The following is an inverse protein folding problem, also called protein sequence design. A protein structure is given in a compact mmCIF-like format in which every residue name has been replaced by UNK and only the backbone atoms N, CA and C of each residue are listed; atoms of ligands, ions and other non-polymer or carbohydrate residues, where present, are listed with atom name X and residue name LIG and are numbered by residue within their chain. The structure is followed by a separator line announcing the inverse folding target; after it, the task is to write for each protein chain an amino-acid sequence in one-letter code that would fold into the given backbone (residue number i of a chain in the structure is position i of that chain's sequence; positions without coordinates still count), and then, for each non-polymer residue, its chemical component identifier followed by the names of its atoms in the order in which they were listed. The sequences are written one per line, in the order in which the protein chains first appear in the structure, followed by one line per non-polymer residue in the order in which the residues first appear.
data_IF_993768063250
#
_entry.id   IF_993768063250
#
_cell.length_a   1.000
_cell.length_b   1.000
_cell.length_c   1.000
_cell.angle_alpha   90.00
_cell.angle_beta   90.00
_cell.angle_gamma   90.00
#
_symmetry.space_group_name_H-M   'P 1'
#
loop_
_entity.id
_entity.type
_entity.pdbx_description
1 polymer ?
#
# COMPACT_ATOMS: atom_id res chain seq x y z
N UNK A 1 14.60 -18.51 -5.93
CA UNK A 1 13.26 -17.29 -5.43
C UNK A 1 11.70 -18.04 -5.43
N UNK A 2 11.27 -18.17 -4.85
CA UNK A 2 9.82 -17.89 -5.07
C UNK A 2 9.48 -17.35 -6.14
N UNK A 3 8.36 -18.61 -7.36
CA UNK A 3 7.53 -18.01 -8.39
C UNK A 3 6.61 -16.96 -8.54
N UNK A 4 6.16 -15.90 -9.33
CA UNK A 4 5.05 -15.23 -9.52
C UNK A 4 3.74 -16.24 -8.92
N UNK A 5 2.90 -15.40 -8.08
CA UNK A 5 1.40 -15.92 -8.21
C UNK A 5 0.98 -15.85 -9.48
N UNK A 6 -0.34 -16.67 -9.98
CA UNK A 6 -0.77 -16.86 -10.92
C UNK A 6 -2.23 -17.25 -10.59
N UNK A 7 -3.61 -16.84 -11.49
CA UNK A 7 -5.39 -17.09 -11.34
C UNK A 7 -4.74 -18.17 -10.73
N UNK A 8 -4.01 -19.46 -11.35
CA UNK A 8 -4.13 -21.01 -11.39
C UNK A 8 -4.03 -21.12 -9.74
N UNK A 9 -3.25 -20.53 -9.11
CA UNK A 9 -2.77 -20.81 -7.81
C UNK A 9 -3.96 -20.47 -6.63
N UNK A 10 -5.03 -19.99 -7.08
CA UNK A 10 -6.17 -19.07 -6.19
C UNK A 10 -6.60 -17.95 -6.37
N UNK A 11 -6.91 -17.37 -5.59
CA UNK A 11 -7.85 -15.99 -5.65
C UNK A 11 -6.57 -14.74 -5.48
N UNK A 12 -6.97 -13.20 -6.09
CA UNK A 12 -6.22 -12.17 -5.25
C UNK A 12 -7.15 -11.81 -4.10
N UNK A 13 -6.45 -11.09 -2.98
CA UNK A 13 -6.69 -10.53 -2.20
C UNK A 13 -6.63 -8.86 -2.01
N UNK A 14 -7.08 -7.75 -1.81
CA UNK A 14 -7.09 -6.25 -2.22
C UNK A 14 -7.90 -5.54 -1.17
N UNK A 15 -6.78 -5.23 -0.01
CA UNK A 15 -7.29 -4.08 1.03
C UNK A 15 -7.12 -2.73 0.11
N UNK A 16 -8.21 -1.79 1.18
CA UNK A 16 -7.98 -0.85 0.67
C UNK A 16 -9.16 -0.54 -0.88
N UNK A 17 -9.41 -1.48 -1.33
CA UNK A 17 -9.93 -1.61 -2.64
C UNK A 17 -11.26 -0.85 -3.31
N UNK A 18 -11.98 0.07 -2.28
CA UNK A 18 -12.86 0.87 -2.14
C UNK A 18 -12.79 2.22 -3.20
N UNK A 19 -11.34 2.59 -3.89
CA UNK A 19 -11.33 3.59 -4.51
C UNK A 19 -9.74 4.04 -4.78
N UNK A 20 -9.39 4.75 -5.62
CA UNK A 20 -8.18 4.80 -5.93
C UNK A 20 -7.16 3.53 -6.62
N UNK A 21 -5.70 3.46 -6.03
CA UNK A 21 -4.85 2.15 -6.55
C UNK A 21 -5.87 0.96 -6.56
N UNK A 22 -6.05 0.56 -5.28
CA UNK A 22 -6.96 -0.27 -4.85
C UNK A 22 -8.07 -0.78 -5.94
N UNK A 23 -8.90 -0.07 -6.81
CA UNK A 23 -9.71 0.08 -7.16
C UNK A 23 -9.46 -0.31 -8.42
N UNK A 24 -8.80 0.60 -9.19
CA UNK A 24 -7.63 0.47 -10.34
C UNK A 24 -7.08 -0.95 -10.83
N UNK A 25 -6.21 -1.27 -9.28
CA UNK A 25 -5.74 -2.37 -9.41
C UNK A 25 -7.06 -3.99 -9.60
N UNK A 26 -8.11 -3.83 -8.74
CA UNK A 26 -8.55 -4.68 -8.57
C UNK A 26 -9.00 -5.34 -10.31
N UNK A 27 -9.64 -3.73 -11.00
CA UNK A 27 -10.09 -3.64 -12.19
C UNK A 27 -9.16 -4.54 -13.46
N UNK A 28 -7.73 -4.12 -13.11
CA UNK A 28 -6.97 -5.14 -13.75
C UNK A 28 -6.16 -6.20 -13.43
N UNK A 29 -6.36 -7.04 -12.27
CA UNK A 29 -6.42 -7.60 -11.95
C UNK A 29 -7.18 -8.61 -12.30
N UNK A 30 -8.50 -8.84 -12.79
CA UNK A 30 -9.89 -9.10 -12.98
C UNK A 30 -9.41 -9.30 -14.32
N UNK A 31 -9.07 -8.37 -15.41
CA UNK A 31 -8.49 -8.37 -16.48
C UNK A 31 -7.89 -9.09 -16.93
N UNK A 32 -6.93 -9.75 -16.07
CA UNK A 32 -5.91 -10.33 -16.10
C UNK A 32 -6.36 -12.32 -15.72
N UNK A 33 -7.50 -12.23 -15.91
CA UNK A 33 -8.16 -13.81 -15.36
C UNK A 33 -8.21 -14.06 -13.39
N UNK A 34 -7.52 -13.28 -12.57
CA UNK A 34 -7.94 -13.40 -11.51
C UNK A 34 -9.64 -13.57 -11.47
N UNK A 35 -9.72 -13.99 -9.90
CA UNK A 35 -11.23 -14.13 -8.98
C UNK A 35 -10.05 -12.90 -8.04
N UNK A 36 -10.97 -12.06 -7.64
CA UNK A 36 -10.75 -11.03 -6.88
C UNK A 36 -11.49 -11.04 -5.32
N UNK A 37 -10.97 -10.90 -4.19
CA UNK A 37 -11.57 -10.86 -2.89
C UNK A 37 -11.01 -9.29 -2.85
N UNK A 38 -12.83 -8.57 -2.39
CA UNK A 38 -11.81 -7.01 -1.90
C UNK A 38 -12.16 -6.28 -0.53
N UNK A 39 -11.43 -5.66 -0.28
CA UNK A 39 -11.65 -5.69 1.64
C UNK A 39 -11.80 -3.79 1.71
N UNK A 40 -12.70 -3.07 2.25
CA UNK A 40 -12.64 -1.90 2.77
C UNK A 40 -13.84 -1.60 3.70
N UNK A 41 -13.93 -0.65 4.47
CA UNK A 41 -14.90 -0.34 5.51
C UNK A 41 -16.55 -0.02 4.47
N UNK A 42 -16.45 0.82 2.89
CA UNK A 42 -17.34 0.80 2.44
C UNK A 42 -18.06 -0.02 1.84
N UNK A 43 -18.80 -0.83 2.27
CA UNK A 43 -19.43 -1.69 1.54
C UNK A 43 -20.14 -1.96 0.11
N UNK A 44 -20.70 -0.61 0.13
CA UNK A 44 -21.46 -0.21 -1.09
C UNK A 44 -20.79 0.22 -1.98
N UNK A 45 -19.47 0.64 -1.82
CA UNK A 45 -18.43 0.94 -2.67
C UNK A 45 -17.95 -0.59 -3.74
N UNK A 46 -17.30 -1.07 -2.80
CA UNK A 46 -17.22 -2.58 -3.01
C UNK A 46 -18.58 -3.12 -3.96
N UNK A 47 -19.15 -3.31 -3.41
CA UNK A 47 -20.99 -3.99 -4.03
C UNK A 47 -20.81 -3.27 -5.23
N UNK A 48 -20.82 -2.25 -5.92
CA UNK A 48 -20.54 -1.44 -6.87
C UNK A 48 -19.40 -2.37 -7.84
N UNK A 49 -18.46 -2.21 -7.51
CA UNK A 49 -17.16 -2.87 -8.11
C UNK A 49 -17.33 -4.86 -8.32
N UNK A 50 -17.93 -5.21 -7.24
CA UNK A 50 -18.60 -6.57 -7.80
C UNK A 50 -19.90 -6.55 -8.53
N UNK A 51 -20.67 -5.54 -8.63
CA UNK A 51 -21.79 -5.33 -9.65
C UNK A 51 -21.00 -5.25 -11.22
N UNK A 52 -19.69 -4.29 -10.89
CA UNK A 52 -18.88 -4.55 -12.13
C UNK A 52 -18.28 -5.87 -13.11
N UNK A 53 -18.18 -6.87 -12.04
CA UNK A 53 -17.34 -8.10 -12.49
C UNK A 53 -18.28 -9.45 -11.51
N UNK A 54 -18.94 -9.33 -12.17
CA UNK A 54 -20.29 -10.68 -11.51
C UNK A 54 -19.18 -12.19 -11.77
N UNK A 55 -19.15 -12.67 -10.37
CA UNK A 55 -18.69 -14.20 -10.41
C UNK A 55 -17.22 -13.60 -10.10
N UNK A 56 -16.46 -12.70 -10.44
CA UNK A 56 -14.99 -12.58 -10.04
C UNK A 56 -14.57 -11.52 -9.04
N UNK A 57 -15.07 -11.31 -8.85
CA UNK A 57 -14.81 -10.04 -7.29
C UNK A 57 -15.72 -10.61 -6.25
N UNK A 58 -15.58 -10.80 -4.98
CA UNK A 58 -16.30 -11.13 -4.43
C UNK A 58 -16.00 -10.06 -2.89
N UNK A 59 -16.79 -9.51 -2.26
CA UNK A 59 -17.23 -8.43 -1.75
C UNK A 59 -16.81 -9.14 0.22
N UNK A 60 -15.66 -8.49 1.06
CA UNK A 60 -15.46 -8.94 2.66
C UNK A 60 -15.36 -7.39 2.75
N UNK A 61 -15.95 -7.33 3.33
CA UNK A 61 -16.07 -5.91 4.09
C UNK A 61 -15.34 -5.73 5.23
N UNK A 62 -14.06 -5.05 5.89
CA UNK A 62 -13.99 -5.13 7.27
C UNK A 62 -13.01 -3.73 6.96
N UNK A 63 -13.28 -3.29 8.38
CA UNK A 63 -12.00 -2.32 9.04
C UNK A 63 -10.66 -3.02 9.04
N UNK A 64 -9.41 -2.69 8.66
CA UNK A 64 -8.15 -3.36 8.28
C UNK A 64 -7.74 -2.91 9.99
N UNK A 65 -7.93 -2.01 10.76
CA UNK A 65 -7.52 -1.56 12.29
C UNK A 65 -7.80 -2.78 12.97
N UNK A 66 -9.22 -3.40 13.05
CA UNK A 66 -9.52 -4.44 13.62
C UNK A 66 -8.94 -5.99 13.22
N UNK A 67 -7.98 -6.40 14.72
CA UNK A 67 -7.57 -7.64 14.19
C UNK A 67 -8.38 -9.09 14.18
N UNK A 68 -9.70 -8.89 14.69
CA UNK A 68 -10.65 -10.12 14.83
C UNK A 68 -11.23 -9.70 13.71
N UNK A 69 -11.97 -8.72 12.81
CA UNK A 69 -12.19 -8.36 11.86
C UNK A 69 -11.60 -8.98 10.44
N UNK A 70 -10.48 -8.37 10.71
CA UNK A 70 -9.15 -8.94 9.65
C UNK A 70 -8.80 -10.47 9.68
N UNK A 71 -8.60 -11.11 11.19
CA UNK A 71 -8.43 -12.52 10.88
C UNK A 71 -10.08 -13.57 10.49
N UNK A 72 -11.15 -13.33 10.82
CA UNK A 72 -12.49 -13.45 10.04
C UNK A 72 -12.74 -13.16 8.33
N UNK A 73 -12.46 -12.23 8.00
CA UNK A 73 -11.67 -11.76 6.49
C UNK A 73 -10.85 -12.82 6.40
N UNK A 74 -9.68 -13.45 6.29
CA UNK A 74 -9.24 -14.15 5.86
C UNK A 74 -9.48 -15.36 5.69
N UNK A 75 -9.81 -15.58 7.06
CA UNK A 75 -10.92 -17.62 7.10
C UNK A 75 -11.88 -17.11 5.81
N UNK A 76 -12.84 -16.36 5.97
CA UNK A 76 -13.69 -15.94 4.92
C UNK A 76 -13.38 -15.94 3.44
N UNK A 77 -12.65 -15.52 3.55
CA UNK A 77 -11.80 -15.56 1.69
C UNK A 77 -11.67 -17.09 1.76
N UNK A 78 -10.37 -17.52 2.54
CA UNK A 78 -10.19 -18.84 2.42
C UNK A 78 -11.06 -20.20 2.04
N UNK A 79 -12.02 -19.96 2.63
CA UNK A 79 -13.19 -20.89 2.55
C UNK A 79 -14.72 -20.92 1.91
N UNK A 80 -15.03 -19.69 1.56
CA UNK A 80 -15.72 -19.56 0.67
C UNK A 80 -15.56 -19.14 -0.60
N UNK A 81 -14.48 -18.21 -0.90
CA UNK A 81 -13.97 -17.61 -2.29
C UNK A 81 -12.86 -18.60 -2.91
N UNK A 82 -11.97 -19.00 -1.95
CA UNK A 82 -10.86 -20.00 -2.60
C UNK A 82 -9.49 -19.51 -1.65
N UNK A 83 -8.44 -20.24 -1.93
CA UNK A 83 -7.48 -19.97 -1.15
C UNK A 83 -6.48 -18.38 -1.77
N UNK A 84 -6.12 -17.98 -0.89
CA UNK A 84 -5.32 -16.68 -1.64
C UNK A 84 -4.10 -16.63 -1.69
N UNK A 85 -3.93 -16.65 -3.15
CA UNK A 85 -2.46 -16.62 -3.77
C UNK A 85 -2.04 -15.96 -3.76
N UNK A 86 -2.59 -14.62 -3.65
CA UNK A 86 -2.07 -12.73 -4.12
C UNK A 86 -2.38 -11.46 -3.18
N UNK A 87 -1.37 -11.76 -1.92
CA UNK A 87 -2.66 -10.41 -1.21
C UNK A 87 -1.55 -9.20 -1.59
N UNK A 88 -2.54 -8.09 -1.94
CA UNK A 88 -2.23 -6.89 -1.79
C UNK A 88 -2.43 -5.89 -0.90
N UNK A 89 -1.49 -5.68 0.59
CA UNK A 89 -2.26 -4.71 1.29
C UNK A 89 -1.55 -3.47 1.00
N UNK A 90 -2.98 -3.06 0.94
CA UNK A 90 -3.15 -1.40 0.03
C UNK A 90 -3.51 -0.27 0.99
N UNK A 91 -4.52 -1.06 1.90
CA UNK A 91 -5.66 0.13 2.77
C UNK A 91 -4.03 1.16 3.81
N UNK A 92 -4.65 2.33 3.03
CA UNK A 92 -4.29 3.33 3.97
C UNK A 92 -4.66 4.94 4.09
N UNK A 93 -4.39 5.49 4.91
CA UNK A 93 -4.84 7.28 5.63
C UNK A 93 -3.43 8.24 5.23
N UNK A 94 -3.67 9.10 4.72
CA UNK A 94 -2.93 10.21 5.01
C UNK A 94 -3.53 11.60 5.60
N UNK A 95 -3.18 11.58 6.64
CA UNK A 95 -3.15 12.45 7.35
C UNK A 95 -2.60 13.60 8.09
N UNK A 96 -2.16 14.71 7.36
CA UNK A 96 -1.49 15.78 7.38
C UNK A 96 -1.30 16.08 9.41
N UNK A 97 -0.10 16.31 9.43
CA UNK A 97 0.19 16.70 10.87
C UNK A 97 1.33 18.12 10.87
N UNK A 98 0.42 18.56 11.36
CA UNK A 98 1.34 20.12 12.20
C UNK A 98 2.54 19.55 13.28
N UNK A 99 3.80 19.52 12.68
CA UNK A 99 4.47 19.53 13.82
C UNK A 99 4.99 20.07 14.73
N UNK A 100 4.78 21.48 15.08
CA UNK A 100 4.52 22.37 15.43
C UNK A 100 3.12 21.81 16.70
N UNK A 101 2.16 21.22 16.66
CA UNK A 101 0.95 21.12 17.43
C UNK A 101 0.73 19.54 17.26
N UNK A 102 2.21 18.54 17.20
CA UNK A 102 1.64 17.10 17.04
C UNK A 102 0.89 16.55 17.68
N UNK A 103 -0.08 16.00 17.22
CA UNK A 103 -1.57 15.42 17.46
C UNK A 103 -1.17 14.32 17.96
N UNK A 104 -1.39 13.29 19.23
CA UNK A 104 -1.21 12.03 19.18
C UNK A 104 -2.22 10.98 18.58
N UNK A 105 -3.45 11.31 18.36
CA UNK A 105 -4.14 10.83 17.98
C UNK A 105 -4.31 10.62 16.44
N UNK A 106 -4.24 12.03 15.75
CA UNK A 106 -3.53 11.46 14.20
C UNK A 106 -2.68 10.13 14.17
N UNK A 107 -1.31 10.58 14.78
CA UNK A 107 -0.16 9.34 14.94
C UNK A 107 -0.97 7.78 15.02
N UNK A 108 -2.17 8.04 16.25
CA UNK A 108 -2.25 6.55 16.54
C UNK A 108 -2.97 6.08 15.40
N UNK A 109 -4.29 6.80 14.61
CA UNK A 109 -5.43 6.16 13.27
C UNK A 109 -4.13 6.11 12.65
N UNK A 110 -3.45 6.82 11.84
CA UNK A 110 -2.50 6.56 10.64
C UNK A 110 -1.39 5.26 11.28
N UNK A 111 -1.40 5.02 12.47
CA UNK A 111 -0.24 3.79 12.64
C UNK A 111 -1.27 2.89 12.42
N UNK A 112 -2.47 2.48 13.31
CA UNK A 112 -3.75 1.77 13.15
C UNK A 112 -3.66 1.44 11.96
N UNK A 113 -4.27 2.19 10.87
CA UNK A 113 -4.21 1.96 9.45
C UNK A 113 -3.30 1.31 8.59
N UNK A 114 -2.40 2.30 8.55
CA UNK A 114 -1.27 1.79 7.45
C UNK A 114 -0.53 0.81 7.70
N UNK A 115 -0.11 0.61 9.40
CA UNK A 115 0.75 -0.40 9.54
C UNK A 115 0.51 -1.28 10.76
N UNK A 116 -0.59 -1.02 11.35
CA UNK A 116 -1.20 -2.55 12.00
C UNK A 116 -2.28 -3.12 11.13
N UNK A 117 -2.67 -2.28 10.06
CA UNK A 117 -3.52 -2.33 9.39
C UNK A 117 -3.32 -3.66 7.99
N UNK A 118 -2.04 -3.36 8.60
CA UNK A 118 -1.08 -4.80 7.08
C UNK A 118 -0.41 -5.58 8.13
N UNK A 119 -0.20 -5.47 9.50
CA UNK A 119 0.24 -6.56 9.96
C UNK A 119 -0.83 -7.62 10.56
N UNK A 120 -2.14 -7.06 11.01
CA UNK A 120 -3.70 -7.56 11.16
C UNK A 120 -3.94 -8.65 9.86
N UNK A 121 -3.60 -7.81 8.37
CA UNK A 121 -3.98 -9.10 7.41
C UNK A 121 -2.68 -10.24 7.35
N UNK A 122 -1.34 -9.69 7.70
CA UNK A 122 -0.06 -10.90 7.55
C UNK A 122 -0.69 -11.88 8.92
N UNK A 123 -0.75 -11.48 9.61
CA UNK A 123 -1.31 -12.46 10.98
C UNK A 123 -1.66 -13.87 10.93
N UNK A 124 -2.66 -13.71 10.08
CA UNK A 124 -3.70 -15.21 9.24
C UNK A 124 -3.41 -15.27 8.66
N UNK A 125 -2.82 -14.61 7.73
CA UNK A 125 -2.45 -15.01 5.82
C UNK A 125 -1.23 -15.82 6.05
N UNK A 126 -0.27 -15.34 6.55
CA UNK A 126 1.32 -15.98 6.54
C UNK A 126 1.13 -17.29 6.70
N UNK A 127 0.57 -17.73 8.05
CA UNK A 127 0.28 -19.19 8.52
C UNK A 127 -0.36 -19.91 7.12
N UNK A 128 -1.69 -19.88 6.47
CA UNK A 128 -2.10 -20.15 5.56
C UNK A 128 -1.33 -20.21 4.35
N UNK A 129 -0.55 -19.68 4.00
CA UNK A 129 0.50 -19.56 2.84
C UNK A 129 1.34 -20.47 2.79
N UNK A 130 2.03 -20.34 4.21
CA UNK A 130 3.03 -21.18 4.38
C UNK A 130 2.65 -22.75 4.67
N UNK A 131 1.64 -23.00 4.90
CA UNK A 131 0.82 -24.69 5.16
C UNK A 131 0.85 -24.83 3.66
N UNK A 132 0.42 -23.90 2.69
CA UNK A 132 0.84 -24.63 1.54
C UNK A 132 2.07 -24.36 0.64
N UNK A 133 2.71 -23.95 1.08
CA UNK A 133 4.81 -23.70 0.56
C UNK A 133 4.42 -22.70 -0.32
N UNK A 134 3.44 -21.91 -0.69
CA UNK A 134 3.42 -20.95 -2.03
C UNK A 134 2.78 -19.83 -1.36
N UNK A 135 2.63 -18.51 -1.88
CA UNK A 135 2.04 -17.38 -1.57
C UNK A 135 3.13 -16.42 -2.11
N UNK A 136 1.93 -14.88 -2.20
CA UNK A 136 3.03 -13.93 -2.74
C UNK A 136 2.12 -12.64 -1.78
N UNK A 137 2.62 -11.66 -1.61
CA UNK A 137 2.72 -10.78 -0.49
C UNK A 137 2.72 -9.50 -1.29
N UNK A 138 2.07 -8.19 -1.41
CA UNK A 138 2.86 -7.10 -1.90
C UNK A 138 2.24 -6.05 -0.98
N UNK A 139 2.87 -5.65 -0.13
CA UNK A 139 2.48 -3.86 0.51
C UNK A 139 3.24 -2.75 0.07
N UNK A 140 1.84 -1.75 0.00
CA UNK A 140 2.11 -0.92 -0.75
C UNK A 140 2.11 0.27 0.54
N UNK A 141 3.64 1.08 0.34
CA UNK A 141 4.24 2.20 1.18
C UNK A 141 4.13 3.14 0.21
N UNK A 142 5.28 3.97 0.11
CA UNK A 142 5.25 5.19 -0.60
C UNK A 142 6.72 5.86 -0.53
N UNK A 143 7.20 6.45 -1.54
CA UNK A 143 7.99 6.97 -2.05
C UNK A 143 8.55 7.97 -0.69
N UNK A 144 8.22 8.61 0.06
CA UNK A 144 7.72 9.42 1.49
C UNK A 144 8.10 8.67 2.63
N UNK A 145 8.62 6.90 2.77
CA UNK A 145 9.10 6.07 3.34
C UNK A 145 10.15 6.41 3.24
N UNK A 146 11.03 6.89 1.95
CA UNK A 146 12.67 7.02 1.71
C UNK A 146 13.25 8.13 2.72
N UNK A 147 12.37 9.28 3.42
CA UNK A 147 12.58 10.45 4.22
C UNK A 147 11.97 11.33 4.46
N UNK A 148 11.82 12.20 5.86
CA UNK A 148 11.34 13.14 6.18
C UNK A 148 10.44 14.18 5.22
N UNK A 149 9.34 13.94 4.66
CA UNK A 149 8.67 15.22 4.17
C UNK A 149 7.53 15.85 4.96
N UNK A 150 7.61 17.85 4.85
CA UNK A 150 6.68 18.55 5.57
C UNK A 150 5.45 17.75 5.45
N UNK A 151 4.19 17.81 7.15
CA UNK A 151 2.94 17.33 7.04
C UNK A 151 3.35 15.75 7.25
N UNK A 152 3.93 15.16 6.64
CA UNK A 152 4.03 13.78 6.28
C UNK A 152 4.63 12.49 8.11
N UNK A 153 4.87 13.66 8.78
CA UNK A 153 5.30 12.67 10.50
C UNK A 153 5.10 11.70 10.58
N UNK A 154 3.89 11.33 10.62
CA UNK A 154 2.98 10.44 10.90
C UNK A 154 2.88 9.22 9.57
N UNK A 155 2.47 9.82 8.47
CA UNK A 155 2.34 9.17 7.26
C UNK A 155 3.82 8.46 6.78
N UNK A 156 5.29 9.27 7.14
CA UNK A 156 5.91 9.02 6.33
C UNK A 156 6.88 8.12 7.19
N UNK A 157 6.74 7.88 8.27
CA UNK A 157 6.76 7.13 9.62
C UNK A 157 6.49 5.69 9.30
N UNK A 158 5.29 5.54 9.13
CA UNK A 158 3.95 4.25 9.20
C UNK A 158 4.30 3.50 7.91
N UNK A 159 4.99 4.48 6.62
CA UNK A 159 5.83 4.23 5.17
C UNK A 159 6.92 3.88 5.34
N UNK A 160 7.90 4.08 6.35
CA UNK A 160 9.50 3.94 6.21
C UNK A 160 8.97 2.43 6.83
N UNK A 161 8.10 1.95 7.89
CA UNK A 161 8.24 0.74 9.00
C UNK A 161 7.80 -0.17 7.70
N UNK A 162 6.75 0.13 6.73
CA UNK A 162 6.49 -1.00 5.96
C UNK A 162 7.62 -1.38 5.03
N UNK A 163 8.36 -0.45 4.63
CA UNK A 163 9.64 -0.42 4.03
C UNK A 163 10.93 -1.73 4.90
N UNK A 164 11.16 -1.49 5.71
CA UNK A 164 11.91 -2.04 6.51
C UNK A 164 11.14 -3.74 7.00
N UNK A 165 10.03 -3.88 7.17
CA UNK A 165 8.99 -4.61 7.28
C UNK A 165 9.04 -6.07 6.38
N UNK A 166 8.67 -5.32 4.67
CA UNK A 166 8.76 -6.03 3.40
C UNK A 166 10.02 -6.81 3.38
N UNK A 167 10.95 -5.77 3.86
CA UNK A 167 12.43 -6.28 3.43
C UNK A 167 12.64 -7.67 4.97
N UNK A 168 12.26 -7.17 5.95
CA UNK A 168 12.53 -8.57 6.89
C UNK A 168 11.92 -9.78 6.37
N UNK A 169 10.40 -9.91 5.90
CA UNK A 169 9.10 -10.52 5.87
C UNK A 169 9.70 -11.19 4.76
N UNK A 170 10.62 -10.77 3.67
CA UNK A 170 11.09 -10.87 2.41
C UNK A 170 12.61 -12.25 2.51
N UNK A 171 13.26 -11.73 3.91
CA UNK A 171 14.58 -12.43 3.73
C UNK A 171 13.88 -13.11 4.64
N UNK A 172 12.75 -13.19 5.53
CA UNK A 172 12.89 -14.63 6.47
C UNK A 172 11.59 -15.78 5.40
N UNK A 173 10.54 -15.09 4.78
CA UNK A 173 9.56 -16.46 3.94
C UNK A 173 10.18 -17.00 2.76
N UNK A 174 10.69 -16.03 1.87
CA UNK A 174 11.17 -16.68 0.82
C UNK A 174 11.69 -18.02 0.50
N UNK A 175 13.06 -18.41 1.29
CA UNK A 175 13.31 -19.66 1.41
C UNK A 175 12.26 -20.53 1.80
N UNK A 176 10.98 -19.97 2.43
CA UNK A 176 10.32 -21.26 2.57
C UNK A 176 8.83 -20.98 1.66
N UNK A 177 8.98 -20.54 0.30
CA UNK A 177 8.39 -20.45 -0.63
C UNK A 177 7.30 -18.98 -0.91
N UNK A 178 7.04 -17.85 0.29
CA UNK A 178 6.57 -16.95 -0.07
C UNK A 178 7.25 -15.94 -0.87
N UNK A 179 6.35 -15.57 -1.34
CA UNK A 179 7.26 -14.04 -2.25
C UNK A 179 6.73 -12.71 -1.93
N UNK A 180 7.32 -12.08 -0.64
CA UNK A 180 7.13 -11.05 -0.35
C UNK A 180 7.79 -9.34 -1.76
N UNK A 181 6.94 -8.12 -1.67
CA UNK A 181 7.64 -7.34 -2.48
C UNK A 181 6.81 -5.82 -1.44
N UNK A 182 7.43 -4.99 -1.87
CA UNK A 182 7.03 -3.75 -1.37
C UNK A 182 7.03 -2.84 -2.84
N UNK A 183 5.66 -1.74 -2.76
CA UNK A 183 5.23 -0.88 -3.75
C UNK A 183 5.74 0.56 -3.10
N UNK A 184 6.88 1.25 -3.31
CA UNK A 184 6.47 2.68 -3.22
C UNK A 184 6.24 3.77 -4.06
N UNK A 185 4.97 3.82 -4.49
CA UNK A 185 4.40 4.91 -5.69
C UNK A 185 4.54 6.75 -5.11
N UNK A 186 5.32 7.05 -6.12
CA UNK A 186 5.14 8.69 -5.66
C UNK A 186 3.77 9.19 -6.01
N UNK A 187 3.61 10.26 -6.57
CA UNK A 187 2.18 11.00 -6.32
C UNK A 187 1.04 9.74 -7.42
N UNK A 188 0.17 9.90 -6.88
CA UNK A 188 -0.74 8.75 -7.19
C UNK A 188 -1.81 9.86 -7.46
N UNK A 189 -3.00 9.97 -8.59
CA UNK A 189 -3.88 10.67 -8.31
C UNK A 189 -5.45 9.97 -7.64
N UNK A 190 -5.33 10.27 -6.40
CA UNK A 190 -6.43 9.34 -5.76
C UNK A 190 -7.12 10.29 -4.94
N UNK A 191 -8.45 10.32 -4.00
CA UNK A 191 -9.38 10.76 -2.76
C UNK A 191 -7.93 11.34 -1.95
N UNK A 192 -7.32 10.24 -1.46
CA UNK A 192 -6.13 10.83 -0.55
C UNK A 192 -5.47 11.69 -0.61
N UNK A 193 -5.24 12.13 -2.02
CA UNK A 193 -3.96 13.39 -1.88
C UNK A 193 -5.52 15.10 -2.28
N UNK A 194 -6.57 14.72 -2.63
CA UNK A 194 -7.31 16.22 -2.71
C UNK A 194 -7.03 17.28 -2.15
N UNK A 195 -6.58 16.93 -0.41
CA UNK A 195 -6.61 18.07 0.62
C UNK A 195 -5.25 18.32 0.64
N UNK A 196 -4.30 17.84 -0.45
CA UNK A 196 -2.77 18.27 -0.35
C UNK A 196 -2.49 19.37 -1.26
N UNK A 197 -2.40 20.27 -0.46
CA UNK A 197 -1.93 21.78 -1.39
C UNK A 197 0.07 22.01 -1.94
N UNK A 198 0.39 20.73 -1.72
CA UNK A 198 1.89 20.52 -2.36
C UNK A 198 1.52 20.36 -4.16
N UNK A 199 2.95 20.76 -4.76
CA UNK A 199 3.53 20.48 -5.90
C UNK A 199 3.81 19.23 -6.18
N UNK A 200 2.83 18.75 -6.43
CA UNK A 200 2.77 16.85 -6.78
C UNK A 200 3.73 16.39 -7.99
N UNK A 201 5.16 16.99 -8.52
CA UNK A 201 5.12 16.29 -9.38
C UNK A 201 5.69 15.46 -10.03
N UNK A 202 5.19 15.11 -11.34
CA UNK A 202 5.24 13.58 -11.94
C UNK A 202 4.30 12.60 -11.72
N UNK A 203 3.18 13.39 -11.15
CA UNK A 203 1.71 12.84 -10.39
C UNK A 203 1.21 11.74 -11.57
N UNK A 204 0.79 10.60 -11.33
CA UNK A 204 0.15 9.20 -12.42
C UNK A 204 -1.39 9.02 -12.03
N UNK A 205 -1.70 8.56 -12.80
CA UNK A 205 -3.14 7.65 -12.85
C UNK A 205 -3.23 6.62 -12.05
N UNK A 206 -4.24 6.24 -11.48
CA UNK A 206 -4.34 5.07 -10.58
C UNK A 206 -4.50 4.12 -11.71
N UNK A 207 -4.93 4.17 -12.69
CA UNK A 207 -4.68 3.27 -13.66
C UNK A 207 -3.24 3.14 -14.13
N UNK A 208 -2.52 3.61 -14.28
CA UNK A 208 -0.61 3.93 -14.43
C UNK A 208 -0.45 3.45 -13.41
N UNK A 209 -0.81 3.68 -12.07
CA UNK A 209 -0.12 3.04 -10.74
C UNK A 209 -0.40 1.25 -10.91
N UNK A 210 -1.74 1.32 -10.97
CA UNK A 210 -1.97 -0.41 -11.03
C UNK A 210 -1.31 -1.26 -12.55
N UNK A 211 -1.52 -0.59 -13.39
CA UNK A 211 -0.76 -1.30 -14.16
C UNK A 211 1.31 -1.26 -13.95
N UNK A 212 1.80 -0.62 -13.08
CA UNK A 212 3.33 -0.98 -12.27
C UNK A 212 3.02 -1.83 -11.58
N UNK A 213 2.01 -1.85 -11.08
CA UNK A 213 2.17 -2.96 -9.71
C UNK A 213 2.11 -4.19 -10.24
N UNK A 214 1.01 -4.54 -11.53
CA UNK A 214 0.52 -5.89 -11.98
C UNK A 214 2.01 -6.63 -12.77
N UNK A 215 2.80 -5.20 -13.39
CA UNK A 215 3.66 -5.84 -14.13
C UNK A 215 5.02 -5.93 -13.35
N UNK A 216 5.25 -5.23 -11.63
CA UNK A 216 6.42 -5.50 -10.98
C UNK A 216 5.70 -6.88 -10.59
N UNK A 217 4.60 -7.30 -10.20
CA UNK A 217 4.01 -8.72 -9.67
C UNK A 217 5.21 -9.81 -10.04
N UNK A 218 4.91 -9.66 -11.58
CA UNK A 218 5.54 -10.43 -12.18
C UNK A 218 7.19 -10.71 -12.49
N UNK A 219 8.53 -9.80 -11.90
CA UNK A 219 9.39 -9.15 -11.61
C UNK A 219 10.05 -9.96 -10.71
N UNK A 220 11.28 -10.45 -10.86
CA UNK A 220 11.90 -10.59 -9.47
C UNK A 220 12.10 -9.44 -8.14
N UNK A 221 11.69 -8.22 -8.59
CA UNK A 221 12.19 -6.90 -8.18
C UNK A 221 11.13 -7.41 -6.50
N UNK A 222 12.29 -6.68 -5.54
CA UNK A 222 12.10 -6.66 -3.95
C UNK A 222 10.57 -5.85 -4.03
N UNK A 223 11.43 -4.14 -4.60
CA UNK A 223 10.29 -3.02 -4.27
C UNK A 223 10.40 -2.89 -6.33
N UNK A 224 9.16 -2.15 -5.85
CA UNK A 224 8.40 -1.36 -7.10
C UNK A 224 7.86 -0.30 -7.17
N UNK A 225 9.28 0.80 -7.22
CA UNK A 225 9.51 2.20 -7.26
C UNK A 225 8.58 2.88 -8.26
N UNK A 226 7.96 3.63 -8.26
CA UNK A 226 7.18 4.27 -9.70
C UNK A 226 6.57 5.72 -9.30
N UNK A 227 6.97 6.71 -10.29
CA UNK A 227 7.12 7.04 -12.26
C UNK A 227 9.04 6.89 -11.53
N UNK A 228 9.36 5.87 -12.35
CA UNK A 228 11.02 5.37 -12.45
C UNK A 228 11.79 6.75 -11.77
N UNK A 229 11.79 7.81 -12.57
CA UNK A 229 12.38 9.08 -12.57
C UNK A 229 12.11 9.90 -11.47
N UNK A 230 11.11 10.16 -11.01
CA UNK A 230 10.79 10.82 -9.53
C UNK A 230 11.12 9.73 -8.50
N UNK A 231 10.72 8.51 -8.45
CA UNK A 231 11.28 7.70 -7.39
C UNK A 231 13.15 8.03 -7.11
N UNK A 232 13.98 7.46 -8.32
CA UNK A 232 15.31 7.58 -8.14
C UNK A 232 15.80 8.63 -7.69
N UNK A 233 15.15 9.96 -8.40
CA UNK A 233 15.89 11.27 -7.53
C UNK A 233 15.33 11.59 -6.69
N UNK A 234 14.24 11.14 -5.84
CA UNK A 234 13.99 11.00 -4.51
C UNK A 234 15.05 10.28 -3.67
N UNK A 235 15.19 9.05 -4.19
CA UNK A 235 16.19 8.16 -3.38
C UNK A 235 17.66 8.71 -3.47
N UNK A 236 18.02 9.14 -4.56
CA UNK A 236 19.03 10.15 -4.38
C UNK A 236 19.81 11.55 -3.74
N UNK A 237 18.10 12.19 -3.61
CA UNK A 237 18.32 13.30 -2.11
C UNK A 237 18.16 12.53 -1.34
N UNK A 238 17.48 11.72 -0.87
CA UNK A 238 17.92 11.21 0.49
C UNK A 238 19.29 10.39 1.00
N UNK A 239 19.55 9.80 -0.15
CA UNK A 239 21.41 9.41 0.03
C UNK A 239 22.53 10.71 0.36
N UNK A 240 21.75 11.84 0.16
CA UNK A 240 22.58 12.96 0.55
C UNK A 240 22.58 13.09 2.56
N UNK A 241 23.60 13.43 3.04
CA UNK A 241 23.99 13.96 3.98
C UNK A 241 23.14 14.42 4.49
N UNK A 242 22.54 14.48 6.08
CA UNK A 242 21.22 14.97 6.30
C UNK A 242 21.55 16.61 6.46
N UNK A 243 22.77 17.27 6.62
CA UNK A 243 23.12 18.78 6.25
C UNK A 243 22.78 19.30 5.43
N UNK A 244 22.79 18.73 4.07
CA UNK A 244 22.54 18.69 2.79
C UNK A 244 21.28 18.67 2.77
N UNK A 245 20.67 17.43 2.69
CA UNK A 245 19.35 17.04 2.50
C UNK A 245 17.84 17.84 2.91
N UNK A 246 18.62 18.31 4.42
CA UNK A 246 17.12 19.06 4.78
C UNK A 246 17.02 20.45 4.41
N UNK A 247 17.88 21.15 4.61
CA UNK A 247 17.70 22.26 3.84
C UNK A 247 17.61 22.14 2.40
N UNK A 248 17.74 21.42 1.64
CA UNK A 248 17.20 21.38 0.04
C UNK A 248 15.71 21.02 0.36
N UNK A 249 15.41 19.78 0.65
CA UNK A 249 13.64 19.84 1.04
C UNK A 249 13.18 21.34 1.42
N UNK A 250 13.46 21.72 2.25
CA UNK A 250 12.66 22.62 2.80
C UNK A 250 12.74 24.38 1.68
N UNK A 251 13.95 24.04 0.58
CA UNK A 251 13.64 25.16 -0.32
C UNK A 251 12.70 24.72 -1.71
N UNK A 252 13.11 23.18 -1.55
CA UNK A 252 11.88 23.29 -2.82
C UNK A 252 10.66 22.38 -2.30
N UNK A 253 10.14 22.58 -1.09
CA UNK A 253 8.95 22.69 -0.49
C UNK A 253 8.27 23.97 -0.16
N UNK A 254 9.26 25.11 -0.62
CA UNK A 254 8.57 26.11 0.53
C UNK A 254 8.37 26.14 1.87
N UNK A 255 9.58 25.88 2.50
CA UNK A 255 9.19 25.39 4.30
C UNK A 255 9.94 26.35 4.89
N UNK A 256 10.60 27.31 4.19
CA UNK A 256 11.87 28.10 4.62
C UNK A 256 11.57 29.75 5.39
N UNK A 257 10.10 29.62 6.03
CA UNK A 257 9.73 30.77 6.66
C UNK A 257 8.01 30.23 7.03
N UNK A 258 7.27 31.30 7.34
CA UNK A 258 5.79 31.04 8.05
C UNK A 258 5.34 30.55 6.47
N UNK A 259 4.59 29.38 6.73
CA UNK A 259 3.92 29.01 5.62
C UNK A 259 2.59 29.03 5.62
N UNK A 260 1.85 29.91 5.39
CA UNK A 260 0.10 30.75 5.52
C UNK A 260 -0.60 29.40 5.14
N UNK A 261 -0.22 28.86 4.55
CA UNK A 261 -1.00 27.15 4.50
C UNK A 261 -1.04 25.78 5.02
N UNK A 262 -0.34 26.38 6.29
CA UNK A 262 -0.33 24.94 7.32
C UNK A 262 -2.41 24.76 7.35
N UNK A 263 -2.51 23.50 7.49
CA UNK A 263 -4.17 23.28 8.23
C UNK A 263 -3.78 24.15 9.86
N UNK A 264 -5.33 25.00 9.24
CA UNK A 264 -5.27 25.43 10.50
C UNK A 264 -5.81 24.09 11.51
#
# INVERSE_FOLDING_TARGET
MARPATPADGVAWVTGASSGIGEALVHRLVGQGWRVAVTARRAEALAALAQAHPGQVAVFAADVSDTASMAQTVSAIEQDFGPIALAVLNAGVYLPVDSRRPDPELFRKTFDVNLMGVVNGLAPLIPAMLSRGRGQVLIISSATGFGGMPTAGAYGASKAALINMAETLRIELEPLGLRVQVATPGFVETPAQDDNGFPKPFMISAQRAAQYLTDGLKSGAVELSFPRRFTWMLKALYALPKRLYIPLVRKQTGWDGDHPDWPK
#
